data_IF_027374819171
#
_entry.id   IF_027374819171
#
_cell.length_a   1.000
_cell.length_b   1.000
_cell.length_c   1.000
_cell.angle_alpha   90.00
_cell.angle_beta   90.00
_cell.angle_gamma   90.00
#
_symmetry.space_group_name_H-M   'P 1'
#
loop_
_entity.id
_entity.type
_entity.pdbx_description
1 polymer ?
#
# COMPACT_ATOMS: atom_id res chain seq x y z
N UNK A 1 -7.94 -10.22 2.78
CA UNK A 1 -7.98 -11.43 1.67
C UNK A 1 -6.74 -11.25 0.11
N UNK A 2 -7.43 -9.89 -0.44
CA UNK A 2 -7.11 -9.73 -1.51
C UNK A 2 -5.47 -9.46 -1.94
N UNK A 3 -4.48 -9.19 -0.56
CA UNK A 3 -3.61 -8.83 -0.78
C UNK A 3 -2.37 -10.03 -1.20
N UNK A 4 -3.21 -11.44 -0.35
CA UNK A 4 -2.37 -12.56 -0.13
C UNK A 4 -2.71 -13.16 -1.71
N UNK A 5 -4.20 -13.00 -2.22
CA UNK A 5 -4.24 -13.33 -4.00
C UNK A 5 -3.47 -12.52 -4.46
N UNK A 6 -3.01 -11.52 -4.75
CA UNK A 6 -2.34 -10.64 -5.47
C UNK A 6 -0.70 -10.93 -5.79
N UNK A 7 -0.32 -11.68 -4.15
CA UNK A 7 1.01 -12.10 -4.12
C UNK A 7 0.90 -13.21 -5.03
N UNK A 8 0.13 -13.98 -4.27
CA UNK A 8 -0.18 -15.52 -5.33
C UNK A 8 0.05 -15.82 -6.66
N UNK A 9 -0.95 -14.40 -6.89
CA UNK A 9 -0.82 -14.45 -8.91
C UNK A 9 0.35 -13.71 -9.09
N UNK A 10 1.27 -13.68 -8.68
CA UNK A 10 2.95 -12.94 -9.48
C UNK A 10 2.52 -11.42 -9.04
N UNK A 11 2.38 -10.65 -8.66
CA UNK A 11 2.16 -9.51 -8.37
C UNK A 11 3.28 -8.97 -8.02
N UNK A 12 4.31 -8.34 -8.73
CA UNK A 12 5.42 -7.54 -8.23
C UNK A 12 5.92 -7.03 -7.31
N UNK A 13 4.93 -5.89 -6.71
CA UNK A 13 4.81 -5.29 -5.74
C UNK A 13 3.26 -4.70 -5.65
N UNK A 14 3.45 -5.01 -4.59
CA UNK A 14 1.50 -4.94 -3.78
C UNK A 14 1.69 -3.78 -2.55
N UNK A 15 0.85 -2.84 -3.11
CA UNK A 15 0.77 -1.14 -2.06
C UNK A 15 -0.71 -1.56 -1.69
N UNK A 16 -0.20 -1.41 -0.16
CA UNK A 16 -1.41 -1.25 0.45
C UNK A 16 -2.10 0.18 1.49
N UNK A 17 -3.20 0.52 0.81
CA UNK A 17 -3.94 1.36 1.45
C UNK A 17 -5.47 1.13 2.43
N UNK A 18 -5.52 2.29 3.89
CA UNK A 18 -6.80 1.68 4.60
C UNK A 18 -6.71 2.58 5.35
N UNK A 19 -7.78 2.84 6.43
CA UNK A 19 -7.97 3.78 7.30
C UNK A 19 -7.16 3.17 8.93
N UNK A 20 -7.17 1.84 8.72
CA UNK A 20 -7.16 1.29 10.16
C UNK A 20 -5.68 0.41 10.24
N UNK A 21 -5.01 1.49 10.68
CA UNK A 21 -3.52 0.72 10.91
C UNK A 21 -3.06 -0.36 11.37
N UNK A 22 -3.75 -1.25 11.82
CA UNK A 22 -3.37 -2.67 12.48
C UNK A 22 -3.61 -3.26 11.59
N UNK A 23 -4.92 -3.06 10.27
CA UNK A 23 -4.49 -4.45 9.40
C UNK A 23 -3.19 -3.64 7.92
N UNK A 24 -2.99 -2.73 8.01
CA UNK A 24 -1.48 -1.86 7.29
C UNK A 24 -0.37 -2.38 8.16
N UNK A 25 -0.01 -2.35 9.28
CA UNK A 25 0.39 -3.14 10.42
C UNK A 25 0.95 -4.94 9.80
N UNK A 26 0.00 -5.18 9.95
CA UNK A 26 -0.09 -6.74 9.51
C UNK A 26 -0.25 -6.66 8.30
N UNK A 27 -0.51 -6.01 6.99
CA UNK A 27 -0.23 -6.69 5.84
C UNK A 27 1.37 -6.17 5.42
N UNK A 28 2.45 -4.88 6.00
CA UNK A 28 3.68 -5.08 6.54
C UNK A 28 4.37 -6.17 6.67
N UNK A 29 3.63 -6.59 7.52
CA UNK A 29 4.58 -7.85 8.04
C UNK A 29 4.41 -8.99 7.84
N UNK A 30 3.62 -9.20 6.61
CA UNK A 30 2.99 -10.59 5.57
C UNK A 30 3.81 -9.84 4.17
N UNK A 31 4.70 -9.02 3.94
CA UNK A 31 5.26 -9.02 2.97
C UNK A 31 4.61 -7.84 1.94
N UNK A 32 3.75 -6.88 2.30
CA UNK A 32 3.54 -5.68 1.44
C UNK A 32 4.78 -4.84 1.26
N UNK A 33 4.93 -4.57 -0.21
CA UNK A 33 5.92 -3.27 -0.66
C UNK A 33 5.54 -2.05 -0.35
N UNK A 34 4.74 -1.48 0.39
CA UNK A 34 4.41 -0.43 1.14
C UNK A 34 3.14 -0.48 1.95
N UNK A 35 2.90 0.52 2.46
CA UNK A 35 1.58 0.63 3.32
C UNK A 35 1.45 2.01 3.74
N UNK A 36 -0.07 2.48 3.34
CA UNK A 36 -0.22 3.84 3.72
C UNK A 36 -1.45 4.06 4.11
N UNK A 37 -1.19 4.81 5.35
CA UNK A 37 -2.66 5.19 6.22
C UNK A 37 -3.53 5.97 5.78
N UNK A 38 -4.08 6.20 5.32
CA UNK A 38 -5.69 7.62 5.40
C UNK A 38 -6.08 7.75 6.34
N UNK A 39 -5.21 9.23 6.74
CA UNK A 39 -6.27 9.86 7.79
C UNK A 39 -7.31 10.53 6.74
N UNK A 40 -8.26 10.58 7.19
CA UNK A 40 -9.96 11.15 6.61
C UNK A 40 -10.09 12.39 7.12
N UNK A 41 -9.48 12.62 7.66
CA UNK A 41 -9.37 14.27 8.19
C UNK A 41 -8.70 15.36 7.43
N UNK A 42 -7.26 15.04 6.71
CA UNK A 42 -6.32 15.53 6.16
C UNK A 42 -5.87 15.04 4.99
N UNK A 43 -6.87 13.96 4.25
CA UNK A 43 -6.58 13.38 2.84
C UNK A 43 -6.78 14.08 1.86
N UNK A 44 -5.41 14.05 0.58
CA UNK A 44 -5.21 14.32 -0.39
C UNK A 44 -4.73 13.48 -1.18
N UNK A 45 -6.04 13.02 -1.93
CA UNK A 45 -5.77 12.02 -2.75
C UNK A 45 -4.85 12.08 -3.91
N UNK A 46 -4.37 13.36 -4.24
CA UNK A 46 -3.65 13.79 -5.63
C UNK A 46 -1.80 13.48 -4.76
N UNK A 47 -1.96 13.64 -3.43
CA UNK A 47 -0.64 13.93 -2.68
C UNK A 47 -0.34 12.54 -2.31
N UNK A 48 -0.97 11.82 -2.20
CA UNK A 48 -1.26 10.15 -1.79
C UNK A 48 -0.65 9.73 -3.13
N UNK A 49 -1.82 10.01 -4.16
CA UNK A 49 -1.17 9.04 -5.24
C UNK A 49 0.38 9.16 -6.19
N UNK A 50 0.82 10.54 -5.99
CA UNK A 50 2.15 11.11 -6.17
C UNK A 50 2.87 10.10 -5.23
N UNK A 51 2.84 10.19 -4.36
CA UNK A 51 3.66 9.58 -3.61
C UNK A 51 3.61 7.64 -3.76
N UNK A 52 2.64 7.05 -4.09
CA UNK A 52 2.28 5.97 -4.44
C UNK A 52 3.51 5.67 -5.57
N UNK A 53 3.21 6.40 -6.40
CA UNK A 53 3.70 6.71 -8.16
C UNK A 53 4.96 6.27 -7.92
N UNK A 54 5.41 7.58 -6.61
CA UNK A 54 7.10 7.35 -6.63
C UNK A 54 7.94 6.07 -5.55
N UNK A 55 7.13 5.45 -5.21
CA UNK A 55 7.56 4.41 -4.33
C UNK A 55 7.66 3.21 -5.49
N UNK A 56 6.49 3.21 -6.13
CA UNK A 56 6.60 2.47 -7.33
C UNK A 56 7.07 1.91 -8.44
N UNK A 57 7.84 3.39 -8.96
CA UNK A 57 9.20 3.81 -10.32
C UNK A 57 10.82 3.78 -9.29
N UNK A 58 10.14 3.65 -8.09
CA UNK A 58 11.78 3.62 -7.77
C UNK A 58 12.93 2.45 -7.96
N UNK A 59 12.27 1.62 -8.44
CA UNK A 59 12.77 -0.08 -8.71
C UNK A 59 12.77 -0.05 -10.40
N UNK A 60 12.86 0.90 -11.12
CA UNK A 60 13.21 0.87 -12.31
C UNK A 60 14.79 0.98 -12.90
#
# INVERSE_FOLDING_TARGET
MSFLCAKAFGATKVFLTDINESRLKLASELGADGVFVIDTKNFNDKEMAQKIRKELSADC
#
